data_IF_170954317060
#
_entry.id   IF_170954317060
#
_cell.length_a   1.000
_cell.length_b   1.000
_cell.length_c   1.000
_cell.angle_alpha   90.00
_cell.angle_beta   90.00
_cell.angle_gamma   90.00
#
_symmetry.space_group_name_H-M   'P 1'
#
loop_
_entity.id
_entity.type
_entity.pdbx_description
1 polymer ?
#
# COMPACT_ATOMS: atom_id res chain seq x y z
N UNK A 1 -72.40 -62.97 -6.31
CA UNK A 1 -72.50 -61.46 -6.79
C UNK A 1 -71.41 -61.32 -6.22
N UNK A 2 -70.18 -61.28 -7.45
CA UNK A 2 -68.67 -60.76 -7.03
C UNK A 2 -68.83 -58.99 -7.21
N UNK A 3 -68.68 -58.39 -6.27
CA UNK A 3 -68.41 -57.12 -5.75
C UNK A 3 -66.90 -56.91 -7.10
N UNK A 4 -67.08 -56.30 -8.17
CA UNK A 4 -65.58 -55.66 -8.86
C UNK A 4 -65.59 -54.38 -8.22
N UNK A 5 -64.16 -54.39 -7.66
CA UNK A 5 -63.41 -53.54 -6.75
C UNK A 5 -63.24 -52.06 -7.21
N UNK A 6 -63.96 -51.53 -8.16
CA UNK A 6 -63.95 -50.19 -9.03
C UNK A 6 -62.72 -49.15 -8.51
N UNK A 7 -62.63 -49.41 -7.20
CA UNK A 7 -62.35 -48.27 -5.91
C UNK A 7 -60.80 -48.69 -5.82
N UNK A 8 -60.09 -50.13 -6.61
CA UNK A 8 -59.04 -50.05 -6.82
C UNK A 8 -58.14 -49.74 -7.81
N UNK A 9 -58.95 -49.98 -9.09
CA UNK A 9 -57.99 -49.35 -10.46
C UNK A 9 -58.17 -48.09 -10.22
N UNK A 10 -59.32 -47.41 -9.91
CA UNK A 10 -58.70 -45.70 -9.43
C UNK A 10 -57.57 -44.93 -8.24
N UNK A 11 -57.86 -46.07 -7.33
CA UNK A 11 -56.82 -45.83 -5.81
C UNK A 11 -55.51 -45.89 -6.33
N UNK A 12 -55.05 -46.86 -7.94
CA UNK A 12 -54.05 -47.18 -8.39
C UNK A 12 -53.33 -46.32 -9.27
N UNK A 13 -54.27 -45.86 -10.13
CA UNK A 13 -53.96 -44.53 -11.13
C UNK A 13 -54.33 -42.96 -10.36
N UNK A 14 -54.31 -43.30 -9.30
CA UNK A 14 -54.20 -42.12 -8.64
C UNK A 14 -52.75 -42.07 -7.92
N UNK A 15 -52.35 -43.33 -7.48
CA UNK A 15 -50.94 -43.08 -6.74
C UNK A 15 -50.09 -43.62 -8.21
N UNK A 16 -50.29 -43.63 -8.97
CA UNK A 16 -49.48 -43.94 -10.48
C UNK A 16 -48.88 -42.14 -10.61
N UNK A 17 -50.48 -41.50 -10.67
CA UNK A 17 -50.11 -39.81 -10.92
C UNK A 17 -49.28 -39.29 -9.98
N UNK A 18 -49.63 -39.11 -8.54
CA UNK A 18 -48.63 -39.14 -7.16
C UNK A 18 -47.14 -39.26 -7.58
N UNK A 19 -46.82 -40.66 -7.50
CA UNK A 19 -45.26 -40.92 -8.16
C UNK A 19 -44.76 -40.04 -9.36
N UNK A 20 -45.46 -39.88 -10.19
CA UNK A 20 -45.00 -39.27 -11.46
C UNK A 20 -44.77 -37.93 -10.84
N UNK A 21 -45.79 -37.10 -10.33
CA UNK A 21 -45.34 -35.23 -9.97
C UNK A 21 -44.62 -35.77 -9.05
N UNK A 22 -44.83 -36.12 -7.94
CA UNK A 22 -43.40 -36.43 -7.14
C UNK A 22 -41.78 -36.23 -7.46
N UNK A 23 -41.94 -37.53 -8.71
CA UNK A 23 -40.57 -37.63 -9.01
C UNK A 23 -40.09 -36.48 -9.87
N UNK A 24 -41.00 -35.92 -10.47
CA UNK A 24 -40.63 -34.60 -11.48
C UNK A 24 -40.20 -33.40 -10.87
N UNK A 25 -41.23 -33.35 -9.36
CA UNK A 25 -40.58 -32.34 -8.52
C UNK A 25 -39.63 -32.71 -7.93
N UNK A 26 -39.00 -33.54 -7.90
CA UNK A 26 -37.83 -34.41 -7.19
C UNK A 26 -36.64 -33.83 -8.30
N UNK A 27 -37.06 -33.96 -9.60
CA UNK A 27 -35.83 -33.99 -10.68
C UNK A 27 -36.18 -32.36 -10.97
N UNK A 28 -37.06 -31.44 -10.76
CA UNK A 28 -36.72 -30.29 -11.13
C UNK A 28 -36.10 -29.52 -9.55
N UNK A 29 -36.96 -29.95 -8.26
CA UNK A 29 -35.70 -29.34 -7.39
C UNK A 29 -33.75 -29.59 -7.41
N UNK A 30 -33.95 -30.79 -7.86
CA UNK A 30 -32.85 -31.49 -7.82
C UNK A 30 -31.34 -30.17 -8.77
N UNK A 31 -32.42 -30.14 -9.88
CA UNK A 31 -31.75 -29.57 -11.10
C UNK A 31 -31.59 -27.81 -10.66
N UNK A 32 -32.48 -27.44 -9.88
CA UNK A 32 -32.47 -26.64 -8.97
C UNK A 32 -31.17 -26.03 -8.47
N UNK A 33 -31.11 -27.13 -7.68
CA UNK A 33 -30.37 -27.33 -6.60
C UNK A 33 -28.48 -27.13 -7.07
N UNK A 34 -28.93 -27.90 -8.10
CA UNK A 34 -27.38 -28.41 -8.60
C UNK A 34 -26.83 -26.59 -9.55
N UNK A 35 -27.80 -26.39 -10.63
CA UNK A 35 -28.27 -24.89 -10.91
C UNK A 35 -27.55 -23.59 -9.93
N UNK A 36 -27.96 -23.93 -8.68
CA UNK A 36 -27.63 -22.81 -7.41
C UNK A 36 -26.18 -22.41 -6.96
N UNK A 37 -25.98 -24.16 -7.16
CA UNK A 37 -24.45 -24.36 -6.33
C UNK A 37 -23.19 -24.01 -7.26
N UNK A 38 -23.52 -24.45 -8.61
CA UNK A 38 -22.74 -23.55 -10.17
C UNK A 38 -22.56 -22.20 -9.87
N UNK A 39 -24.03 -21.74 -9.84
CA UNK A 39 -24.15 -20.20 -9.41
C UNK A 39 -23.06 -19.55 -8.73
N UNK A 40 -23.43 -20.11 -7.37
CA UNK A 40 -22.42 -19.95 -6.68
C UNK A 40 -20.77 -19.54 -6.15
N UNK A 41 -20.82 -20.77 -6.93
CA UNK A 41 -19.37 -21.21 -6.87
C UNK A 41 -18.91 -20.49 -8.31
N UNK A 42 -19.52 -20.14 -9.34
CA UNK A 42 -19.19 -19.05 -10.47
C UNK A 42 -18.74 -17.69 -9.56
N UNK A 43 -19.66 -17.49 -8.80
CA UNK A 43 -19.39 -15.75 -8.50
C UNK A 43 -18.59 -15.58 -7.27
N UNK A 44 -18.39 -16.92 -6.05
CA UNK A 44 -16.97 -17.08 -5.18
C UNK A 44 -16.10 -16.90 -6.36
N UNK A 45 -15.76 -17.69 -7.26
CA UNK A 45 -14.21 -17.37 -8.33
C UNK A 45 -14.42 -15.91 -8.79
N UNK A 46 -15.69 -15.55 -9.42
CA UNK A 46 -15.54 -13.84 -9.90
C UNK A 46 -14.93 -13.04 -8.96
N UNK A 47 -15.34 -13.35 -7.81
CA UNK A 47 -15.15 -12.52 -6.47
C UNK A 47 -14.22 -12.34 -5.90
N UNK A 48 -13.24 -13.73 -6.19
CA UNK A 48 -12.12 -14.16 -5.80
C UNK A 48 -11.20 -13.49 -6.67
N UNK A 49 -11.34 -13.86 -8.12
CA UNK A 49 -10.68 -13.33 -9.25
C UNK A 49 -10.48 -11.92 -9.16
N UNK A 50 -11.72 -10.99 -8.75
CA UNK A 50 -11.71 -9.41 -8.93
C UNK A 50 -11.07 -9.02 -7.78
N UNK A 51 -10.77 -9.58 -6.85
CA UNK A 51 -10.21 -9.30 -5.34
C UNK A 51 -8.96 -9.04 -5.89
N UNK A 52 -8.51 -10.38 -6.41
CA UNK A 52 -6.72 -10.29 -6.63
C UNK A 52 -6.41 -9.43 -7.40
N UNK A 53 -6.92 -9.29 -8.44
CA UNK A 53 -6.85 -8.62 -9.42
C UNK A 53 -6.79 -6.81 -9.34
N UNK A 54 -7.67 -6.70 -8.23
CA UNK A 54 -7.67 -5.36 -7.89
C UNK A 54 -6.25 -5.58 -6.82
N UNK A 55 -5.86 -6.02 -6.19
CA UNK A 55 -4.79 -5.96 -5.36
C UNK A 55 -3.56 -6.23 -6.07
N UNK A 56 -3.49 -6.86 -7.65
CA UNK A 56 -1.97 -6.83 -8.41
C UNK A 56 -2.15 -5.31 -8.53
N UNK A 57 -3.08 -4.46 -9.00
CA UNK A 57 -3.69 -3.15 -9.90
C UNK A 57 -3.10 -1.96 -8.49
N UNK A 58 -3.62 -2.25 -7.00
CA UNK A 58 -2.83 -1.45 -6.03
C UNK A 58 -1.38 -1.15 -5.83
N UNK A 59 -0.86 -2.92 -5.69
CA UNK A 59 0.63 -3.25 -5.64
C UNK A 59 1.48 -3.02 -6.69
N UNK A 60 0.63 -2.41 -8.33
CA UNK A 60 1.45 -2.09 -9.21
C UNK A 60 1.21 -0.70 -9.17
N UNK A 61 0.18 -0.29 -8.88
CA UNK A 61 0.31 1.79 -8.55
C UNK A 61 1.64 2.00 -7.05
N UNK A 62 1.40 1.34 -6.18
CA UNK A 62 2.75 1.47 -5.27
C UNK A 62 3.87 0.90 -6.03
N UNK A 63 4.22 0.50 -6.46
CA UNK A 63 5.67 -0.15 -6.99
C UNK A 63 5.89 1.34 -8.14
N UNK A 64 4.95 1.54 -8.95
CA UNK A 64 5.16 2.53 -9.84
C UNK A 64 5.63 3.90 -9.36
N UNK A 65 4.78 4.08 -8.31
CA UNK A 65 5.01 4.94 -7.14
C UNK A 65 6.86 5.16 -6.89
N UNK A 66 6.91 3.92 -6.07
CA UNK A 66 8.33 3.86 -5.34
C UNK A 66 9.29 3.85 -6.09
N UNK A 67 9.18 3.70 -7.55
CA UNK A 67 10.05 3.66 -8.71
C UNK A 67 10.23 4.81 -9.23
N UNK A 68 9.56 5.68 -9.33
CA UNK A 68 9.39 7.02 -9.59
C UNK A 68 10.22 8.37 -8.70
N UNK A 69 9.68 7.38 -7.28
CA UNK A 69 10.54 8.18 -6.47
C UNK A 69 11.90 8.02 -6.19
N UNK A 70 12.14 6.68 -6.68
CA UNK A 70 14.10 6.36 -6.33
C UNK A 70 14.55 6.92 -7.84
N UNK A 71 13.72 6.85 -9.13
CA UNK A 71 14.14 7.63 -10.21
C UNK A 71 14.33 8.87 -9.81
N UNK A 72 13.90 9.85 -9.25
CA UNK A 72 13.51 11.03 -8.99
C UNK A 72 15.30 11.55 -8.01
N UNK A 73 15.16 10.35 -6.90
CA UNK A 73 16.17 10.83 -6.35
C UNK A 73 17.12 9.93 -6.31
N UNK A 74 17.38 9.24 -7.28
CA UNK A 74 18.87 9.43 -7.94
C UNK A 74 19.34 10.36 -9.05
N UNK A 75 18.51 10.15 -9.46
CA UNK A 75 18.59 11.51 -10.72
C UNK A 75 19.17 12.75 -9.97
N UNK A 76 18.97 13.55 -8.78
CA UNK A 76 19.19 14.20 -8.09
C UNK A 76 20.53 14.24 -7.17
N UNK A 77 20.87 12.61 -6.79
CA UNK A 77 21.94 12.65 -6.66
C UNK A 77 23.16 12.62 -7.18
N UNK A 78 22.74 12.29 -8.68
CA UNK A 78 23.48 12.36 -9.57
C UNK A 78 24.28 13.18 -10.25
N UNK A 79 22.96 14.17 -10.54
CA UNK A 79 23.03 15.18 -11.38
C UNK A 79 23.21 16.63 -10.43
N UNK A 80 24.23 17.08 -9.73
CA UNK A 80 24.41 18.16 -9.00
C UNK A 80 24.60 19.39 -10.09
N UNK A 81 25.46 19.22 -11.22
CA UNK A 81 25.38 20.38 -12.01
C UNK A 81 24.02 20.88 -12.44
N UNK A 82 22.88 20.14 -12.77
CA UNK A 82 21.44 20.31 -13.07
C UNK A 82 20.80 21.38 -11.99
N UNK A 83 20.60 21.19 -11.02
CA UNK A 83 19.88 21.48 -9.99
C UNK A 83 20.32 22.81 -9.40
N UNK A 84 19.43 23.88 -9.32
CA UNK A 84 19.64 24.69 -8.61
C UNK A 84 19.19 24.63 -6.86
N UNK A 85 19.97 25.26 -5.83
CA UNK A 85 19.65 25.06 -4.55
C UNK A 85 18.09 25.29 -4.26
N UNK A 86 17.35 23.96 -3.32
CA UNK A 86 15.59 24.35 -3.15
C UNK A 86 15.31 25.51 -2.19
N UNK A 87 14.87 26.01 -2.41
CA UNK A 87 14.52 27.78 -1.35
C UNK A 87 14.02 27.07 -0.30
N UNK A 88 13.92 25.64 0.11
CA UNK A 88 12.69 25.06 1.23
C UNK A 88 13.74 25.06 2.22
N UNK A 89 15.02 24.96 1.94
CA UNK A 89 16.04 24.56 2.80
C UNK A 89 16.43 25.36 3.68
N UNK A 90 15.90 26.80 3.85
CA UNK A 90 15.67 28.09 4.40
C UNK A 90 14.98 27.58 5.52
N UNK A 91 14.06 26.59 5.29
CA UNK A 91 12.73 26.53 6.83
C UNK A 91 13.28 25.35 7.69
N UNK A 92 14.79 24.43 7.29
CA UNK A 92 15.31 23.88 8.21
C UNK A 92 15.95 24.40 9.22
N UNK A 93 15.94 23.93 10.70
CA UNK A 93 16.37 24.65 11.69
C UNK A 93 16.86 23.19 12.87
N UNK A 94 18.05 23.71 13.59
CA UNK A 94 18.47 22.98 14.56
C UNK A 94 17.72 23.12 15.74
N UNK A 95 17.28 21.74 16.73
CA UNK A 95 16.69 22.26 17.71
C UNK A 95 17.46 23.01 18.83
N UNK A 96 16.78 23.41 20.05
CA UNK A 96 17.62 24.07 21.13
C UNK A 96 18.89 22.90 21.43
N UNK A 97 18.32 21.84 21.76
CA UNK A 97 19.75 20.90 21.67
C UNK A 97 21.29 20.37 21.19
N UNK A 98 20.71 21.21 19.91
CA UNK A 98 21.96 20.75 18.74
C UNK A 98 22.12 19.50 18.59
N UNK A 99 20.92 18.46 18.69
CA UNK A 99 21.25 17.06 18.91
C UNK A 99 20.14 16.55 17.58
N UNK A 100 18.82 17.22 16.99
CA UNK A 100 18.54 16.94 15.85
C UNK A 100 18.22 18.19 15.14
N UNK A 101 17.41 18.07 14.01
CA UNK A 101 17.07 19.42 13.06
C UNK A 101 15.75 18.86 12.14
N UNK A 102 14.84 20.11 12.16
CA UNK A 102 13.34 20.06 11.91
C UNK A 102 13.13 21.10 10.87
N UNK A 103 12.16 20.56 9.96
CA UNK A 103 11.59 21.76 9.32
C UNK A 103 10.13 22.21 9.71
N UNK A 104 9.68 22.31 11.03
CA UNK A 104 8.49 22.89 11.54
C UNK A 104 8.59 24.13 11.26
N UNK A 105 9.43 25.08 10.93
CA UNK A 105 8.98 26.42 10.46
C UNK A 105 8.64 26.82 9.32
N UNK A 106 8.11 25.60 7.90
CA UNK A 106 7.73 25.47 7.01
C UNK A 106 6.25 26.02 6.92
N UNK A 107 5.72 26.85 5.99
CA UNK A 107 4.65 27.49 6.29
C UNK A 107 3.71 26.67 5.84
N UNK A 108 1.95 26.73 6.41
CA UNK A 108 1.18 25.60 6.49
C UNK A 108 0.52 24.73 5.33
N UNK A 109 0.17 26.13 4.36
CA UNK A 109 0.27 25.95 2.67
C UNK A 109 0.91 24.97 2.15
N UNK A 110 2.31 25.09 2.24
CA UNK A 110 3.65 24.24 1.82
C UNK A 110 3.90 22.68 2.53
N UNK A 111 3.31 22.97 4.04
CA UNK A 111 3.56 21.52 4.56
C UNK A 111 2.61 20.74 4.23
N UNK A 112 1.05 20.46 4.02
CA UNK A 112 0.77 20.13 2.87
C UNK A 112 0.56 19.21 1.49
N UNK A 113 2.15 19.56 0.80
CA UNK A 113 2.24 19.59 -0.49
C UNK A 113 3.61 18.86 -0.57
N UNK A 114 4.55 19.42 0.59
CA UNK A 114 5.79 18.84 0.97
C UNK A 114 6.38 18.15 1.45
N UNK A 115 5.80 17.94 2.69
CA UNK A 115 5.68 17.10 3.86
C UNK A 115 7.01 18.28 4.64
N UNK A 116 7.56 16.99 5.13
CA UNK A 116 8.81 17.58 6.33
C UNK A 116 10.08 16.73 5.89
N UNK A 117 10.91 17.40 6.48
CA UNK A 117 12.50 16.70 6.68
C UNK A 117 12.35 16.96 8.61
N UNK A 118 13.06 15.42 9.19
CA UNK A 118 13.47 15.35 10.54
C UNK A 118 14.92 14.97 10.44
N UNK A 119 15.73 14.67 10.92
CA UNK A 119 17.27 14.54 11.39
C UNK A 119 17.74 14.51 12.48
N UNK A 120 18.81 13.42 12.64
CA UNK A 120 19.53 13.71 13.82
C UNK A 120 21.16 14.38 13.67
N UNK A 121 21.52 15.23 14.53
CA UNK A 121 22.91 15.23 14.57
C UNK A 121 22.67 17.33 14.52
N UNK A 122 23.76 17.59 14.10
CA UNK A 122 23.60 19.22 13.61
C UNK A 122 23.63 19.20 11.64
N UNK A 123 22.67 20.15 11.50
CA UNK A 123 22.53 20.75 10.32
C UNK A 123 23.79 20.88 9.55
N UNK A 124 24.58 20.30 9.17
CA UNK A 124 26.00 21.10 8.36
C UNK A 124 25.57 20.82 7.00
N UNK A 125 24.93 22.12 6.65
CA UNK A 125 24.78 22.33 4.70
C UNK A 125 25.94 22.61 4.18
N UNK A 126 27.30 23.31 5.33
CA UNK A 126 28.20 23.66 4.12
C UNK A 126 29.06 22.20 3.51
N UNK A 127 28.54 21.61 3.82
CA UNK A 127 29.10 19.70 3.71
C UNK A 127 28.24 19.80 2.16
N UNK A 128 28.78 19.53 1.11
CA UNK A 128 28.04 19.58 -0.36
C UNK A 128 27.53 18.36 -0.37
N UNK A 129 27.66 17.40 0.11
CA UNK A 129 26.70 16.16 0.10
C UNK A 129 25.80 16.33 0.87
N UNK A 130 25.74 16.86 2.22
CA UNK A 130 24.59 16.75 2.90
C UNK A 130 23.63 18.01 1.91
N UNK A 131 24.18 18.86 1.85
CA UNK A 131 23.29 19.66 1.12
C UNK A 131 22.49 19.00 -0.43
N UNK A 132 23.09 18.47 -1.00
CA UNK A 132 22.77 17.71 -2.11
C UNK A 132 21.84 16.75 -1.61
N UNK A 133 21.85 15.91 -0.72
CA UNK A 133 20.46 14.93 -0.25
C UNK A 133 19.97 15.45 0.36
N UNK A 134 20.00 16.69 0.60
CA UNK A 134 18.42 17.44 1.30
C UNK A 134 18.06 17.93 0.10
N UNK A 135 18.28 18.49 -0.53
CA UNK A 135 18.06 19.35 -1.87
C UNK A 135 17.21 17.76 -2.49
N UNK A 136 17.98 16.84 -3.00
CA UNK A 136 17.53 15.45 -3.45
C UNK A 136 16.08 15.38 -2.89
N UNK A 137 15.70 15.14 -1.46
CA UNK A 137 15.41 15.00 -0.17
C UNK A 137 13.46 15.81 -0.49
N UNK A 138 13.83 17.01 -1.04
CA UNK A 138 12.82 18.12 -0.44
C UNK A 138 12.12 18.66 -2.67
N UNK A 139 13.17 17.73 -3.43
CA UNK A 139 12.42 17.72 -5.00
C UNK A 139 11.47 16.29 -5.06
N UNK A 140 11.21 15.31 -3.93
CA UNK A 140 10.72 14.46 -4.18
C UNK A 140 9.48 14.55 -3.35
N UNK A 141 9.34 15.91 -2.45
CA UNK A 141 8.34 16.12 -1.42
C UNK A 141 6.91 15.73 -2.36
N UNK A 142 6.50 16.29 -3.62
CA UNK A 142 4.77 16.13 -4.05
C UNK A 142 4.98 14.69 -4.88
N UNK A 143 6.33 14.18 -5.34
CA UNK A 143 5.99 12.75 -5.77
C UNK A 143 5.76 12.08 -4.00
N UNK A 144 6.00 12.07 -3.20
CA UNK A 144 5.64 11.83 -1.90
C UNK A 144 3.96 11.81 -1.48
N UNK A 145 4.08 12.60 -1.68
CA UNK A 145 2.41 13.38 -1.83
C UNK A 145 1.68 12.55 -2.54
N UNK A 146 2.11 12.80 -4.27
CA UNK A 146 1.35 11.49 -5.09
C UNK A 146 1.42 10.09 -4.57
N UNK A 147 2.54 9.65 -4.36
CA UNK A 147 2.49 8.15 -3.47
C UNK A 147 1.52 7.76 -2.55
N UNK A 148 1.26 8.77 -1.48
CA UNK A 148 0.07 8.61 -1.03
C UNK A 148 -1.04 8.51 -0.89
N UNK A 149 -1.51 10.01 -2.07
CA UNK A 149 -2.61 10.05 -2.63
C UNK A 149 -3.12 8.73 -3.92
N UNK A 150 -2.30 8.10 -4.54
CA UNK A 150 -2.60 7.21 -5.60
C UNK A 150 -2.69 6.11 -4.41
N UNK A 151 -2.44 5.37 -3.88
CA UNK A 151 -2.20 4.07 -3.41
C UNK A 151 -3.07 4.26 -2.13
N UNK A 152 -4.25 3.73 -2.05
CA UNK A 152 -5.59 3.26 -1.35
C UNK A 152 -4.55 2.68 0.08
N UNK A 153 -5.26 3.18 1.64
CA UNK A 153 -4.34 2.77 2.85
C UNK A 153 -3.48 2.71 3.12
N UNK A 154 -2.91 3.63 2.06
CA UNK A 154 -1.72 4.06 2.37
C UNK A 154 -1.95 5.47 3.65
N UNK A 155 -1.15 5.42 4.27
CA UNK A 155 -1.59 6.85 5.13
C UNK A 155 -0.16 7.59 5.42
N UNK A 156 1.24 6.62 5.13
CA UNK A 156 2.60 8.00 4.98
C UNK A 156 3.62 7.18 3.44
N UNK A 157 4.19 8.10 2.89
CA UNK A 157 5.68 7.68 2.49
C UNK A 157 6.69 8.58 2.91
N UNK A 158 7.94 7.84 2.86
CA UNK A 158 9.24 8.46 3.12
C UNK A 158 10.08 8.19 2.49
N UNK A 159 11.41 8.68 2.69
CA UNK A 159 12.89 8.62 2.08
C UNK A 159 13.55 8.67 2.97
N UNK A 160 14.73 7.73 3.38
CA UNK A 160 15.68 7.80 4.42
C UNK A 160 16.73 7.88 3.69
N UNK A 161 17.53 9.01 4.08
CA UNK A 161 18.55 9.07 4.21
C UNK A 161 19.78 8.84 5.12
N UNK A 162 20.30 7.06 5.20
CA UNK A 162 20.79 6.60 6.31
C UNK A 162 21.82 7.57 6.69
N UNK A 163 22.92 7.55 5.77
CA UNK A 163 24.48 8.18 5.65
C UNK A 163 24.09 9.68 6.21
N UNK A 164 23.07 10.45 6.30
CA UNK A 164 22.96 12.10 6.32
C UNK A 164 22.22 11.74 7.93
N UNK A 165 21.37 10.53 8.16
CA UNK A 165 20.83 10.40 9.55
C UNK A 165 19.67 11.27 9.31
N UNK A 166 18.39 11.51 8.07
CA UNK A 166 17.95 11.95 8.16
C UNK A 166 16.82 11.70 7.42
N UNK A 167 15.27 12.23 7.82
CA UNK A 167 14.22 11.24 6.90
C UNK A 167 13.32 12.79 6.40
N UNK A 168 12.43 12.37 4.74
CA UNK A 168 11.69 12.86 4.25
C UNK A 168 10.78 12.37 4.37
N UNK A 169 9.88 12.86 4.65
CA UNK A 169 8.22 12.13 5.08
C UNK A 169 6.73 13.11 4.76
N UNK A 170 5.97 12.32 4.09
CA UNK A 170 4.84 12.68 3.70
C UNK A 170 3.62 12.04 4.31
N UNK A 171 2.30 12.70 4.85
CA UNK A 171 2.32 13.91 5.17
C UNK A 171 3.14 14.76 6.32
N UNK A 172 3.17 15.88 6.18
CA UNK A 172 3.84 16.64 7.54
C UNK A 172 3.59 16.40 8.70
N UNK A 173 4.65 15.87 9.95
CA UNK A 173 4.12 15.26 10.94
C UNK A 173 4.90 16.64 12.00
N UNK A 174 4.39 17.73 12.45
CA UNK A 174 5.52 18.24 13.50
C UNK A 174 6.59 17.14 14.63
N UNK A 175 7.61 18.01 14.14
CA UNK A 175 8.82 17.46 15.13
C UNK A 175 8.87 16.87 16.62
N UNK A 176 7.46 17.97 17.31
CA UNK A 176 7.21 17.31 18.57
C UNK A 176 6.53 16.18 18.63
N UNK A 177 6.03 15.80 17.33
CA UNK A 177 4.64 14.53 17.19
C UNK A 177 5.46 13.15 16.77
N UNK A 178 6.48 13.61 15.92
CA UNK A 178 7.79 12.42 15.17
C UNK A 178 9.31 13.47 14.84
N UNK A 179 10.27 12.77 15.42
CA UNK A 179 11.37 13.67 15.06
C UNK A 179 12.44 11.79 14.53
N UNK A 180 13.02 11.90 13.38
CA UNK A 180 14.05 10.90 13.46
C UNK A 180 14.72 10.59 14.55
N UNK A 181 14.42 9.48 15.43
CA UNK A 181 15.17 8.79 16.16
C UNK A 181 16.57 7.91 15.93
N UNK A 182 17.68 7.10 16.70
CA UNK A 182 18.11 6.55 16.52
C UNK A 182 17.79 5.02 16.72
N UNK A 183 16.47 5.10 17.33
CA UNK A 183 15.87 3.92 18.00
C UNK A 183 14.92 3.40 16.50
N UNK A 184 14.41 4.79 15.88
CA UNK A 184 13.68 4.20 14.63
C UNK A 184 14.42 3.65 13.53
N UNK A 185 15.58 3.97 13.31
CA UNK A 185 16.75 3.36 12.75
C UNK A 185 17.19 2.07 13.11
N UNK A 186 16.93 2.17 13.89
CA UNK A 186 17.63 0.67 14.55
C UNK A 186 16.51 -0.68 14.67
N UNK A 187 15.43 -0.45 15.20
CA UNK A 187 14.14 -0.86 14.81
C UNK A 187 13.98 -1.35 13.33
N UNK A 188 14.40 -0.64 12.16
CA UNK A 188 13.92 -0.68 11.40
C UNK A 188 15.82 -1.32 10.03
N UNK A 189 16.37 -1.81 11.05
CA UNK A 189 17.63 -1.86 10.59
C UNK A 189 17.91 -3.20 9.90
N UNK A 190 16.62 -4.19 9.73
CA UNK A 190 16.74 -5.29 8.92
C UNK A 190 16.21 -4.93 7.32
N UNK A 191 15.09 -4.05 7.56
CA UNK A 191 14.74 -3.25 6.23
C UNK A 191 15.32 -2.79 5.50
N UNK A 192 16.28 -1.77 6.24
CA UNK A 192 17.36 -0.84 5.36
C UNK A 192 18.39 -1.76 4.89
N UNK A 193 19.16 -2.71 5.85
CA UNK A 193 19.94 -3.61 5.57
C UNK A 193 19.76 -4.49 4.41
N UNK A 194 18.77 -4.68 3.87
CA UNK A 194 18.03 -5.77 2.73
C UNK A 194 18.07 -4.73 1.51
N UNK A 195 17.99 -3.87 1.46
CA UNK A 195 17.67 -2.84 0.26
C UNK A 195 19.09 -1.97 -0.04
N UNK A 196 20.04 -2.61 1.18
CA UNK A 196 21.73 -2.01 0.36
C UNK A 196 22.16 -2.55 -1.13
N UNK A 197 23.37 -2.05 -1.61
CA UNK A 197 23.50 -2.25 -2.55
C UNK A 197 24.45 -3.92 -2.53
N UNK A 198 24.85 -3.96 -1.60
CA UNK A 198 25.33 -5.66 -1.35
C UNK A 198 24.72 -6.76 -1.07
N UNK A 199 23.58 -6.45 -0.41
CA UNK A 199 22.13 -7.41 -0.22
C UNK A 199 21.38 -7.12 -1.71
N UNK A 200 20.95 -6.15 -2.17
CA UNK A 200 20.30 -5.87 -2.93
C UNK A 200 21.17 -5.54 -4.47
N UNK A 201 21.96 -5.70 -5.08
CA UNK A 201 22.34 -5.48 -6.18
C UNK A 201 22.01 -5.02 -7.68
N UNK A 202 21.08 -5.91 -7.70
CA UNK A 202 19.17 -5.24 -8.83
C UNK A 202 18.80 -4.04 -8.34
N UNK A 203 19.08 -3.58 -7.07
CA UNK A 203 18.13 -2.15 -6.78
C UNK A 203 16.14 -3.02 -7.06
N UNK A 204 16.36 -4.18 -6.47
CA UNK A 204 14.62 -4.20 -6.55
C UNK A 204 14.07 -4.31 -6.02
N UNK A 205 12.65 -4.45 -5.84
CA UNK A 205 12.07 -3.53 -4.87
C UNK A 205 11.59 -4.98 -3.96
N UNK A 206 11.69 -3.96 -2.58
CA UNK A 206 11.33 -5.37 -1.79
C UNK A 206 9.91 -4.55 -0.80
N UNK A 207 9.33 -6.02 -0.13
CA UNK A 207 8.56 -5.91 0.77
C UNK A 207 8.62 -6.43 1.68
N UNK A 208 8.93 -5.74 3.24
CA UNK A 208 8.89 -6.17 4.43
C UNK A 208 7.94 -7.15 4.98
N UNK A 209 7.76 -7.79 6.08
CA UNK A 209 7.02 -8.23 6.57
C UNK A 209 6.59 -7.38 7.17
N UNK A 210 4.18 -7.72 7.35
CA UNK A 210 3.52 -6.68 7.36
C UNK A 210 4.35 -5.95 9.08
N UNK A 211 3.90 -4.92 9.27
CA UNK A 211 4.04 -4.03 10.38
C UNK A 211 3.06 -4.54 11.36
N UNK A 212 3.23 -4.95 12.53
CA UNK A 212 2.45 -5.60 13.74
C UNK A 212 2.95 -4.64 14.81
N UNK A 213 1.49 -3.76 15.04
CA UNK A 213 1.83 -2.73 16.36
C UNK A 213 1.87 -3.52 17.31
#
# INVERSE_FOLDING_TARGET
MNKVNVFKGYRLILWAFLSVVLVTTLVLVFVQFQSRVTREQAQIKTQVQKSVSSMNVLLEKANSNLNSLRKAVEFHLNHRQVITQNALLRYLQEDSTGKAFHMDALPAELQKKVGNITGLGTLDTSHSITQQSLNAALSVGPLLQAAVENTSGATLAYAVFNHQKFINLYPFIPSKDFTLSQDVLDHNAEVYTEVTPQNNPKRAMKWSKIYQD
#
